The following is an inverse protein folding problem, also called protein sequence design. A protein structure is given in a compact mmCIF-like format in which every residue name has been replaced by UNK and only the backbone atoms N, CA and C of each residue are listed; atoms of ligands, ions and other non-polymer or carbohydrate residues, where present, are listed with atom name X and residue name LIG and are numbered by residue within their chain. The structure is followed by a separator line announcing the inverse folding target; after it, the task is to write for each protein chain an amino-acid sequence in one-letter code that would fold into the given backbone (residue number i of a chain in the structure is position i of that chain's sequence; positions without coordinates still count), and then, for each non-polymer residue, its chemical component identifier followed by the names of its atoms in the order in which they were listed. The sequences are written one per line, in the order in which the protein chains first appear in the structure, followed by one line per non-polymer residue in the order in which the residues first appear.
data_IF_783241055019
#
_entry.id   IF_783241055019
#
_cell.length_a   1.000
_cell.length_b   1.000
_cell.length_c   1.000
_cell.angle_alpha   90.00
_cell.angle_beta   90.00
_cell.angle_gamma   90.00
#
_symmetry.space_group_name_H-M   'P 1'
#
loop_
_entity.id
_entity.type
_entity.pdbx_description
1 polymer ?
#
# COMPACT_ATOMS: atom_id res chain seq x y z
N UNK A 1 -31.99 -41.59 32.16
CA UNK A 1 -30.16 -41.44 32.51
C UNK A 1 -29.32 -40.43 31.35
N UNK A 2 -29.24 -38.98 31.57
CA UNK A 2 -28.38 -38.65 31.55
C UNK A 2 -27.38 -38.28 30.66
N UNK A 3 -27.73 -39.57 29.17
CA UNK A 3 -26.96 -39.36 27.86
C UNK A 3 -27.48 -38.78 26.70
N UNK A 4 -28.55 -38.33 26.58
CA UNK A 4 -28.65 -37.29 25.34
C UNK A 4 -28.69 -35.99 25.58
N UNK A 5 -28.12 -35.47 27.01
CA UNK A 5 -27.79 -34.04 26.73
C UNK A 5 -26.77 -33.64 26.70
N UNK A 6 -26.25 -34.20 26.35
CA UNK A 6 -24.40 -33.55 26.29
C UNK A 6 -24.16 -33.98 24.64
N UNK A 7 -24.70 -33.80 23.52
CA UNK A 7 -24.12 -33.29 22.19
C UNK A 7 -24.60 -32.40 21.28
N UNK A 8 -24.52 -31.82 22.47
CA UNK A 8 -24.54 -29.73 21.86
C UNK A 8 -23.00 -29.15 22.45
N UNK A 9 -22.02 -29.69 22.53
CA UNK A 9 -20.77 -29.15 22.67
C UNK A 9 -19.81 -28.39 21.07
N UNK A 10 -20.14 -27.91 21.21
CA UNK A 10 -19.05 -27.02 20.51
C UNK A 10 -18.34 -27.06 19.33
N UNK A 11 -19.45 -26.94 18.47
CA UNK A 11 -18.50 -26.66 17.02
C UNK A 11 -18.37 -25.32 17.21
N UNK A 12 -17.35 -24.71 17.92
CA UNK A 12 -16.98 -23.07 18.00
C UNK A 12 -16.35 -23.05 16.33
N UNK A 13 -16.55 -23.25 15.36
CA UNK A 13 -15.76 -22.40 13.97
C UNK A 13 -15.49 -21.02 14.62
N UNK A 14 -14.11 -21.31 14.73
CA UNK A 14 -13.41 -20.13 14.68
C UNK A 14 -12.98 -19.87 13.36
N UNK A 15 -13.99 -18.51 13.13
CA UNK A 15 -13.67 -18.40 12.28
C UNK A 15 -12.30 -17.47 12.28
N UNK A 16 -11.37 -18.26 11.97
CA UNK A 16 -9.95 -17.58 11.42
C UNK A 16 -10.56 -16.68 10.05
N UNK A 17 -10.66 -15.21 11.51
CA UNK A 17 -10.57 -13.73 10.79
C UNK A 17 -8.98 -13.97 9.65
N UNK A 18 -9.53 -14.44 8.38
CA UNK A 18 -8.79 -14.57 6.83
C UNK A 18 -8.96 -12.85 7.39
N UNK A 19 -7.66 -12.61 7.64
CA UNK A 19 -7.64 -10.52 6.90
C UNK A 19 -6.92 -10.71 5.51
N UNK A 20 -8.51 -10.67 4.99
CA UNK A 20 -8.54 -10.31 3.55
C UNK A 20 -7.35 -9.54 3.25
N UNK A 21 -6.44 -10.19 2.57
CA UNK A 21 -4.63 -9.67 2.27
C UNK A 21 -5.29 -9.17 0.72
N UNK A 22 -6.24 -8.42 0.20
CA UNK A 22 -6.54 -7.69 -0.49
C UNK A 22 -5.37 -6.66 -0.88
N UNK A 23 -5.29 -6.76 -2.06
CA UNK A 23 -4.71 -5.48 -2.79
C UNK A 23 -5.50 -4.12 -2.40
N UNK A 24 -4.75 -3.18 -2.27
CA UNK A 24 -5.57 -2.09 -1.92
C UNK A 24 -5.82 -1.21 -3.70
N UNK A 25 -4.70 -2.04 -4.47
CA UNK A 25 -5.09 -1.65 -5.99
C UNK A 25 -5.38 -2.97 -6.62
N UNK A 26 -6.05 -3.76 -7.14
CA UNK A 26 -6.44 -4.85 -7.93
C UNK A 26 -5.47 -4.70 -9.09
N UNK A 27 -4.45 -6.17 -9.16
CA UNK A 27 -3.72 -6.41 -9.99
C UNK A 27 -2.35 -5.34 -9.71
N UNK A 28 -2.05 -5.03 -8.80
CA UNK A 28 -0.86 -4.55 -7.94
C UNK A 28 0.06 -5.42 -8.02
N UNK A 29 1.03 -5.53 -8.69
CA UNK A 29 2.18 -6.43 -8.66
C UNK A 29 3.42 -6.44 -7.73
N UNK A 30 3.03 -5.22 -6.44
CA UNK A 30 4.21 -5.11 -6.14
C UNK A 30 3.52 -5.49 -4.85
N UNK A 31 2.66 -6.26 -4.58
CA UNK A 31 1.83 -7.11 -3.29
C UNK A 31 1.57 -8.28 -3.84
N UNK A 32 2.15 -9.20 -3.44
CA UNK A 32 2.19 -11.01 -3.68
C UNK A 32 1.59 -11.42 -2.69
N UNK A 33 0.58 -12.36 -2.71
CA UNK A 33 0.43 -13.02 -1.40
C UNK A 33 1.31 -14.85 -1.40
N UNK A 34 2.03 -14.53 -0.22
CA UNK A 34 2.57 -15.92 -0.40
C UNK A 34 1.97 -17.10 -0.06
N UNK A 35 2.42 -18.53 -0.45
CA UNK A 35 1.95 -19.80 0.07
C UNK A 35 1.29 -19.87 1.75
N UNK A 36 2.66 -19.73 2.38
CA UNK A 36 2.56 -19.47 3.60
C UNK A 36 1.24 -18.05 4.19
N UNK A 37 0.42 -17.56 3.20
CA UNK A 37 -0.52 -16.77 3.66
C UNK A 37 -0.10 -15.27 4.16
N UNK A 38 1.69 -15.65 3.84
CA UNK A 38 2.05 -13.87 4.49
C UNK A 38 1.61 -13.29 3.03
N UNK A 39 1.95 -11.80 3.46
CA UNK A 39 2.28 -10.72 2.10
C UNK A 39 3.43 -10.28 1.74
N UNK A 40 4.36 -10.69 0.91
CA UNK A 40 5.56 -10.12 0.27
C UNK A 40 5.21 -8.76 -0.13
N UNK A 41 5.66 -7.93 -0.61
CA UNK A 41 5.28 -6.45 -0.76
C UNK A 41 6.74 -5.97 -1.36
N UNK A 42 7.19 -4.99 -2.60
CA UNK A 42 7.92 -4.33 -3.07
C UNK A 42 7.83 -2.67 -2.75
N UNK A 43 8.71 -2.18 -2.73
CA UNK A 43 8.50 -0.69 -3.11
C UNK A 43 9.87 -0.17 -4.02
N UNK A 44 9.30 0.61 -4.86
CA UNK A 44 10.17 1.16 -6.02
C UNK A 44 11.66 1.55 -5.24
N UNK A 45 12.51 1.18 -5.82
CA UNK A 45 14.05 1.00 -5.63
C UNK A 45 14.26 2.61 -5.67
N UNK A 46 15.08 3.09 -4.53
CA UNK A 46 15.54 4.30 -4.57
C UNK A 46 16.73 4.38 -5.56
N UNK A 47 17.01 5.68 -6.64
CA UNK A 47 17.68 5.68 -7.43
C UNK A 47 18.82 6.00 -6.77
N UNK A 48 19.95 5.35 -7.38
CA UNK A 48 21.05 5.94 -7.06
C UNK A 48 21.85 7.20 -6.53
N UNK A 49 23.11 7.20 -6.01
CA UNK A 49 23.63 8.66 -5.41
C UNK A 49 23.03 9.71 -6.42
N UNK A 50 22.22 10.63 -5.43
CA UNK A 50 22.46 12.04 -5.74
C UNK A 50 20.39 12.68 -5.38
N UNK A 51 20.14 12.03 -5.07
CA UNK A 51 18.37 12.30 -4.08
C UNK A 51 18.98 13.22 -2.87
N UNK A 52 18.10 14.36 -3.23
CA UNK A 52 18.02 15.22 -1.70
C UNK A 52 17.27 15.07 -0.51
N UNK A 53 17.57 15.66 0.80
CA UNK A 53 17.49 15.09 1.92
C UNK A 53 15.88 14.79 1.23
N UNK A 54 14.87 13.83 2.18
CA UNK A 54 13.64 13.19 1.96
C UNK A 54 12.92 14.14 2.99
N UNK A 55 11.35 14.58 2.65
CA UNK A 55 10.71 15.30 2.98
C UNK A 55 10.06 14.45 3.69
N UNK A 56 10.05 15.01 5.63
CA UNK A 56 9.38 13.96 6.18
C UNK A 56 8.14 14.62 6.24
N UNK A 57 7.16 13.47 6.59
CA UNK A 57 5.85 13.13 6.36
C UNK A 57 5.45 14.00 7.49
N UNK A 58 5.93 13.82 8.58
CA UNK A 58 5.14 14.74 9.55
C UNK A 58 5.78 16.27 9.35
N UNK A 59 6.37 17.16 8.74
CA UNK A 59 6.59 17.86 8.10
C UNK A 59 5.64 18.83 7.30
N UNK A 60 4.66 19.56 7.97
CA UNK A 60 4.38 20.67 7.12
C UNK A 60 4.84 21.28 5.46
N UNK A 61 3.88 21.36 4.59
CA UNK A 61 4.55 21.38 3.83
C UNK A 61 4.84 20.72 2.64
N UNK A 62 5.28 19.30 2.88
CA UNK A 62 6.00 18.34 1.99
C UNK A 62 4.80 17.40 1.22
N UNK A 63 3.46 18.29 0.90
CA UNK A 63 2.58 17.20 0.35
C UNK A 63 1.46 18.22 -0.59
N UNK A 64 2.18 18.93 -1.01
CA UNK A 64 1.24 20.12 -1.97
C UNK A 64 0.85 19.69 -3.40
N UNK A 65 1.52 18.51 -4.13
CA UNK A 65 1.31 17.69 -4.72
C UNK A 65 0.02 16.29 -4.79
N UNK A 66 -0.04 16.56 -3.16
CA UNK A 66 -0.92 15.07 -2.60
C UNK A 66 0.19 13.98 -2.43
N UNK A 67 -0.76 13.09 -1.60
CA UNK A 67 0.10 11.59 -1.33
C UNK A 67 0.69 10.68 -1.80
N UNK A 68 1.28 9.92 -2.14
CA UNK A 68 1.64 8.84 -2.73
C UNK A 68 1.39 7.81 -2.17
N UNK A 69 0.50 7.09 -2.22
CA UNK A 69 -0.32 5.60 -1.51
C UNK A 69 1.12 4.98 -2.30
N UNK A 70 1.85 4.23 -0.91
CA UNK A 70 2.63 3.10 -1.40
C UNK A 70 2.05 2.21 -0.28
N UNK A 71 1.86 0.73 -1.02
CA UNK A 71 1.95 -0.35 -0.45
C UNK A 71 3.46 -1.24 0.29
N UNK A 72 2.78 -0.79 1.69
CA UNK A 72 4.61 -1.38 2.37
C UNK A 72 4.32 -2.64 3.35
N UNK A 73 4.77 -3.55 3.95
CA UNK A 73 4.87 -4.28 4.87
C UNK A 73 4.48 -4.15 6.05
N UNK A 74 4.17 -2.75 6.22
CA UNK A 74 3.21 -2.29 7.50
C UNK A 74 1.77 -1.94 6.90
N UNK A 75 0.88 -2.40 5.83
CA UNK A 75 -0.03 -1.56 4.81
C UNK A 75 0.15 -0.79 3.80
N UNK A 76 -0.87 0.22 3.55
CA UNK A 76 -0.98 1.17 2.35
C UNK A 76 -0.72 2.28 3.49
N UNK A 77 -0.03 2.84 2.77
CA UNK A 77 0.38 3.80 3.95
C UNK A 77 0.57 5.57 2.90
N UNK A 78 0.70 6.62 3.35
CA UNK A 78 0.86 7.78 2.86
C UNK A 78 2.17 8.74 2.68
N UNK A 79 2.64 8.55 2.02
CA UNK A 79 4.41 9.01 1.33
C UNK A 79 4.35 10.34 0.72
N UNK A 80 5.20 11.32 1.41
CA UNK A 80 5.89 12.01 0.25
C UNK A 80 6.52 11.81 -0.81
N UNK A 81 6.73 10.88 -0.77
CA UNK A 81 7.49 10.54 -2.00
C UNK A 81 7.23 8.92 -2.18
N UNK A 82 7.63 8.23 -3.80
CA UNK A 82 7.34 7.10 -3.96
C UNK A 82 8.04 5.24 -3.43
N UNK A 83 9.56 6.19 -3.20
CA UNK A 83 10.45 5.55 -2.61
C UNK A 83 10.22 4.42 -1.19
N UNK A 84 9.31 5.32 -0.55
CA UNK A 84 9.06 5.25 1.24
C UNK A 84 10.35 5.05 2.18
N UNK A 85 11.23 6.29 1.98
CA UNK A 85 12.30 5.69 2.81
C UNK A 85 11.89 6.30 4.40
N UNK A 86 12.59 6.22 5.24
CA UNK A 86 12.33 5.91 6.46
C UNK A 86 12.10 7.85 6.97
N UNK A 87 11.28 8.02 7.51
CA UNK A 87 10.20 9.35 7.67
C UNK A 87 9.40 10.33 6.75
N UNK A 88 9.53 9.07 5.22
CA UNK A 88 8.43 9.74 4.45
C UNK A 88 7.42 9.08 3.99
N UNK A 89 6.88 8.16 5.23
CA UNK A 89 5.64 7.76 4.80
C UNK A 89 5.08 7.52 6.63
N UNK A 90 3.61 7.72 6.47
CA UNK A 90 3.10 7.94 8.02
C UNK A 90 1.26 6.98 7.69
N UNK A 91 0.98 6.55 8.57
CA UNK A 91 -0.34 5.95 8.46
C UNK A 91 -1.14 6.45 7.37
N UNK A 92 -1.68 5.19 6.43
CA UNK A 92 -3.08 5.39 5.76
C UNK A 92 -3.99 6.07 6.29
N UNK A 93 -4.91 7.19 5.87
CA UNK A 93 -6.18 8.28 5.64
C UNK A 93 -7.06 7.85 4.76
N UNK A 94 -6.80 6.80 4.00
CA UNK A 94 -7.92 6.35 2.96
C UNK A 94 -9.09 5.55 3.62
N UNK A 95 -9.70 5.76 2.78
CA UNK A 95 -11.53 5.52 3.53
C UNK A 95 -11.67 6.99 4.64
N UNK A 96 -10.80 7.42 5.20
CA UNK A 96 -11.40 8.17 6.46
C UNK A 96 -11.45 9.71 6.20
N UNK A 97 -10.58 10.34 5.37
CA UNK A 97 -10.42 11.72 4.86
C UNK A 97 -10.10 11.57 3.50
N UNK A 98 -10.71 13.24 3.23
CA UNK A 98 -10.78 13.68 1.67
C UNK A 98 -9.55 14.09 1.06
N UNK A 99 -8.71 13.50 0.34
CA UNK A 99 -7.17 14.19 -0.04
C UNK A 99 -6.84 13.63 -1.39
N UNK A 100 -6.03 14.59 -1.67
CA UNK A 100 -5.77 13.84 -3.24
C UNK A 100 -4.77 12.77 -3.01
N UNK A 101 -4.75 11.82 -3.94
CA UNK A 101 -3.64 11.10 -3.43
C UNK A 101 -3.56 9.76 -4.95
N UNK A 102 -1.91 9.96 -4.71
CA UNK A 102 -1.82 9.41 -6.10
C UNK A 102 -1.41 7.78 -5.74
N UNK A 103 -1.72 6.50 -6.50
CA UNK A 103 -1.85 5.80 -6.26
C UNK A 103 -0.09 4.72 -6.75
N UNK A 104 0.55 4.45 -6.31
CA UNK A 104 2.09 3.61 -6.37
C UNK A 104 1.71 2.38 -6.98
N UNK A 105 1.73 2.24 -7.97
CA UNK A 105 1.79 1.00 -8.12
C UNK A 105 2.65 0.36 -9.08
N UNK A 106 2.88 -1.02 -9.00
CA UNK A 106 3.82 -1.98 -10.25
C UNK A 106 3.02 -2.52 -11.06
N UNK A 107 3.01 -2.71 -12.55
CA UNK A 107 2.22 -3.15 -13.68
C UNK A 107 3.38 -3.28 -14.52
N UNK A 108 3.19 -4.75 -14.95
CA UNK A 108 4.40 -5.59 -16.11
C UNK A 108 6.10 -5.23 -16.10
N UNK A 109 5.97 -5.09 -14.66
CA UNK A 109 7.56 -4.83 -14.19
C UNK A 109 7.92 -3.46 -14.04
N UNK A 110 6.78 -2.74 -14.35
CA UNK A 110 7.22 -1.40 -14.21
C UNK A 110 6.48 -0.45 -13.45
N UNK A 111 6.99 0.67 -12.44
CA UNK A 111 6.36 1.27 -11.63
C UNK A 111 5.52 2.39 -12.37
N UNK A 112 4.46 2.89 -11.88
CA UNK A 112 3.44 3.36 -12.25
C UNK A 112 3.06 4.35 -11.16
N UNK A 113 2.34 5.58 -11.65
CA UNK A 113 1.56 6.46 -10.58
C UNK A 113 0.23 6.52 -11.39
N UNK A 114 -0.78 6.33 -10.68
CA UNK A 114 -2.51 6.32 -11.02
C UNK A 114 -3.05 7.45 -10.45
N UNK A 115 -3.97 8.25 -11.02
CA UNK A 115 -5.05 8.99 -10.27
C UNK A 115 -5.88 8.38 -9.17
N UNK A 116 -6.41 6.91 -9.54
CA UNK A 116 -7.32 6.69 -9.11
C UNK A 116 -6.82 4.89 -8.31
N UNK A 117 -7.07 4.15 -7.47
CA UNK A 117 -6.95 3.24 -7.23
C UNK A 117 -7.35 2.08 -7.89
N UNK A 118 -6.65 2.08 -8.90
CA UNK A 118 -7.53 1.36 -10.16
C UNK A 118 -6.34 1.26 -11.21
N UNK A 119 -5.41 0.05 -12.07
CA UNK A 119 -4.43 -0.10 -12.68
C UNK A 119 -5.00 0.10 -13.89
N UNK A 120 -6.58 0.23 -14.69
CA UNK A 120 -7.41 0.73 -15.72
C UNK A 120 -7.81 2.46 -16.00
N UNK A 121 -6.69 3.22 -15.01
CA UNK A 121 -6.98 4.75 -14.57
C UNK A 121 -5.97 5.02 -15.48
N UNK A 122 -5.41 6.61 -15.49
CA UNK A 122 -4.94 7.19 -16.00
C UNK A 122 -3.10 7.32 -15.04
N UNK A 123 -2.48 5.88 -15.30
CA UNK A 123 -1.53 5.30 -14.77
C UNK A 123 -0.50 5.80 -15.86
N UNK A 124 0.97 6.89 -15.32
CA UNK A 124 1.84 7.32 -16.11
C UNK A 124 3.09 6.37 -15.30
N UNK A 125 3.93 6.39 -16.39
CA UNK A 125 5.35 5.75 -15.76
C UNK A 125 6.72 6.75 -14.92
N UNK A 126 6.74 6.26 -13.63
CA UNK A 126 7.34 7.00 -12.81
C UNK A 126 9.00 7.00 -13.26
N UNK A 127 9.26 6.24 -14.38
CA UNK A 127 10.26 6.97 -15.42
C UNK A 127 10.52 7.88 -16.15
N UNK A 128 9.43 8.26 -16.44
CA UNK A 128 8.70 9.21 -17.62
C UNK A 128 9.15 10.71 -16.58
N UNK A 129 8.65 10.41 -15.03
CA UNK A 129 8.31 11.95 -14.33
C UNK A 129 9.41 12.15 -14.07
N UNK A 130 9.63 14.03 -14.30
CA UNK A 130 10.57 14.82 -13.59
C UNK A 130 10.90 14.41 -12.19
N UNK A 131 12.04 14.17 -11.45
CA UNK A 131 12.07 14.29 -10.04
C UNK A 131 11.01 15.17 -8.82
N UNK A 132 10.56 15.97 -9.17
CA UNK A 132 9.66 16.72 -8.44
C UNK A 132 8.42 16.51 -8.45
N UNK A 133 7.85 15.16 -9.35
CA UNK A 133 6.44 15.03 -9.95
C UNK A 133 6.58 13.44 -8.90
N UNK A 134 7.56 12.28 -8.38
CA UNK A 134 8.26 11.61 -7.87
C UNK A 134 8.66 11.78 -6.08
N UNK A 135 8.71 13.16 -5.91
CA UNK A 135 8.82 13.51 -4.38
C UNK A 135 7.72 14.64 -4.17
#
# INVERSE_FOLDING_TARGET
MKAVRRLLAMVALAFASASSMAQFVKGNEAVKAMPDGTKKVETPPIPGAGLPAPCLAEKAGCTGSGWRMVETSEGLRECTEIYARPGTCRGSTYGTEKRTRIWVVKTGGQWMQCQRPDIGSKCVSTKALPFGEVQ
#
